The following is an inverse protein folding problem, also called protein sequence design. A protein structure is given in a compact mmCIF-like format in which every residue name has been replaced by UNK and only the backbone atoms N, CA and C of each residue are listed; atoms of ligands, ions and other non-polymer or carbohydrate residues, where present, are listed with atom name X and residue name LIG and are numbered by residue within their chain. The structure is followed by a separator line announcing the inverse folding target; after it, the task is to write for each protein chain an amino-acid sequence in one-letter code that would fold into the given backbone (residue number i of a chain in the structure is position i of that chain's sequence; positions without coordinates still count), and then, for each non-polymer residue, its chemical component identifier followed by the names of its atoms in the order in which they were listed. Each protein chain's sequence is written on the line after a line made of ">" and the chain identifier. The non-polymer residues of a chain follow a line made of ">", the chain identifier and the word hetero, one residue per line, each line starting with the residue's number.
data_IF_836442733483
#
_entry.id   IF_836442733483
#
_cell.length_a   1.000
_cell.length_b   1.000
_cell.length_c   1.000
_cell.angle_alpha   90.00
_cell.angle_beta   90.00
_cell.angle_gamma   90.00
#
_symmetry.space_group_name_H-M   'P 1'
#
loop_
_entity.id
_entity.type
_entity.pdbx_description
1 polymer ?
#
# COMPACT_ATOMS: atom_id res chain seq x y z
N UNK A 1 2.72 20.96 22.28
CA UNK A 1 2.65 21.06 20.74
C UNK A 1 1.94 22.46 20.12
N UNK A 2 3.04 22.97 19.89
CA UNK A 2 2.59 24.58 19.52
C UNK A 2 1.68 24.34 18.13
N UNK A 3 1.10 25.45 17.63
CA UNK A 3 -0.13 25.35 16.16
C UNK A 3 1.07 24.83 15.33
N UNK A 4 2.11 25.97 15.16
CA UNK A 4 3.56 25.50 14.28
C UNK A 4 3.80 23.93 14.31
N UNK A 5 4.49 23.55 15.10
CA UNK A 5 4.59 22.33 15.22
C UNK A 5 3.45 21.29 14.79
N UNK A 6 2.45 21.04 15.24
CA UNK A 6 1.24 20.46 14.23
C UNK A 6 1.39 20.79 12.68
N UNK A 7 1.44 21.85 12.42
CA UNK A 7 1.14 22.38 10.98
C UNK A 7 2.46 21.31 10.35
N UNK A 8 3.85 22.01 10.84
CA UNK A 8 4.56 20.56 10.37
C UNK A 8 4.51 19.34 10.02
N UNK A 9 4.22 18.98 11.47
CA UNK A 9 4.03 17.30 11.37
C UNK A 9 3.01 17.04 10.82
N UNK A 10 1.65 17.91 10.60
CA UNK A 10 0.68 17.37 9.59
C UNK A 10 1.33 17.33 7.83
N UNK A 11 2.15 18.33 7.47
CA UNK A 11 2.83 18.93 6.16
C UNK A 11 3.54 16.96 5.59
N UNK A 12 4.41 17.30 6.68
CA UNK A 12 5.29 15.78 6.76
C UNK A 12 4.91 14.42 6.71
N UNK A 13 3.45 14.49 7.43
CA UNK A 13 2.84 12.76 7.05
C UNK A 13 1.84 13.32 6.02
N UNK A 14 1.30 14.04 5.56
CA UNK A 14 1.02 14.46 4.28
C UNK A 14 1.67 13.91 3.48
N UNK A 15 3.02 14.42 3.34
CA UNK A 15 3.77 14.03 2.31
C UNK A 15 4.41 12.84 2.04
N UNK A 16 4.25 12.16 3.64
CA UNK A 16 5.02 11.21 3.57
C UNK A 16 3.96 9.88 3.21
N UNK A 17 2.47 10.23 3.38
CA UNK A 17 1.49 9.56 2.86
C UNK A 17 1.45 9.48 0.70
N UNK A 18 1.64 10.65 0.39
CA UNK A 18 1.33 10.23 -1.05
C UNK A 18 2.62 9.65 -1.67
N UNK A 19 4.18 9.87 -0.75
CA UNK A 19 5.32 9.03 -1.08
C UNK A 19 4.75 7.72 -0.98
N UNK A 20 4.12 6.93 0.23
CA UNK A 20 3.26 5.71 0.39
C UNK A 20 2.39 5.28 -0.91
N UNK A 21 1.65 6.38 -1.42
CA UNK A 21 0.41 6.03 -2.68
C UNK A 21 1.56 5.98 -3.93
N UNK A 22 2.39 6.76 -4.39
CA UNK A 22 3.56 6.54 -4.97
C UNK A 22 3.95 5.11 -5.26
N UNK A 23 4.51 4.51 -4.39
CA UNK A 23 5.31 3.63 -4.42
C UNK A 23 4.60 2.53 -4.48
N UNK A 24 3.33 2.03 -3.49
CA UNK A 24 2.17 1.76 -3.78
C UNK A 24 1.60 0.90 -5.48
N UNK A 25 1.43 2.11 -5.49
CA UNK A 25 1.11 2.24 -7.25
C UNK A 25 2.12 1.71 -8.41
N UNK A 26 3.39 2.31 -8.02
CA UNK A 26 4.48 1.34 -8.59
C UNK A 26 4.56 -0.10 -8.73
N UNK A 27 4.57 -0.62 -7.35
CA UNK A 27 4.61 -1.64 -6.68
C UNK A 27 3.37 -2.67 -7.44
N UNK A 28 2.36 -2.32 -7.84
CA UNK A 28 0.85 -2.66 -8.25
C UNK A 28 -0.27 -3.04 -6.48
N UNK A 29 0.50 -2.26 -5.67
CA UNK A 29 -0.25 -2.78 -4.46
C UNK A 29 -1.31 -1.54 -4.59
N UNK A 30 -3.01 -2.05 -3.33
CA UNK A 30 -3.67 -1.82 -3.33
C UNK A 30 -3.46 -0.57 -2.16
N UNK A 31 -3.53 0.27 -2.56
CA UNK A 31 -3.92 1.94 -1.11
C UNK A 31 -5.33 2.15 -0.69
N UNK A 32 -5.10 2.21 0.31
CA UNK A 32 -6.42 2.47 1.12
C UNK A 32 -7.36 3.51 0.62
N UNK A 33 -8.42 3.61 0.21
CA UNK A 33 -9.38 4.27 -0.73
C UNK A 33 -9.57 5.72 -0.01
N UNK A 34 -9.92 5.68 1.43
CA UNK A 34 -10.40 6.43 2.06
C UNK A 34 -9.43 7.31 2.63
N UNK A 35 -7.99 6.64 2.43
CA UNK A 35 -7.11 7.67 2.63
C UNK A 35 -6.56 8.48 0.98
N UNK A 36 -6.82 8.15 -0.23
CA UNK A 36 -6.22 8.73 -1.19
C UNK A 36 -7.45 9.29 -1.33
N UNK A 37 -8.40 9.26 -1.31
CA UNK A 37 -9.77 10.51 -1.14
C UNK A 37 -9.63 11.87 -0.72
N UNK A 38 -9.04 11.44 1.10
CA UNK A 38 -8.67 12.88 1.60
C UNK A 38 -7.21 13.35 0.95
N UNK A 39 -6.00 12.50 0.34
CA UNK A 39 -5.32 13.52 -0.37
C UNK A 39 -5.29 13.96 -1.60
N UNK A 40 -6.01 14.06 -2.20
CA UNK A 40 -6.91 14.12 -3.74
C UNK A 40 -7.69 15.61 -2.66
N UNK A 41 -8.36 15.41 -2.07
CA UNK A 41 -9.23 16.61 -1.36
C UNK A 41 -8.39 17.45 -1.19
N UNK A 42 -7.21 17.32 -0.48
CA UNK A 42 -6.19 18.15 0.07
C UNK A 42 -5.26 19.04 -1.01
N UNK A 43 -5.27 18.19 -2.08
CA UNK A 43 -4.44 19.12 -3.52
C UNK A 43 -5.79 19.41 -4.31
N UNK A 44 -6.97 19.33 -3.98
CA UNK A 44 -7.80 20.02 -4.61
C UNK A 44 -7.86 19.64 -5.72
N UNK A 45 -7.89 18.49 -5.95
CA UNK A 45 -8.20 17.10 -6.81
C UNK A 45 -9.76 16.31 -7.27
N UNK A 46 -9.70 15.97 -7.60
CA UNK A 46 -11.30 15.10 -7.85
C UNK A 46 -10.36 14.18 -8.07
N UNK A 47 -10.40 12.59 -6.24
CA UNK A 47 -11.06 11.60 -6.50
C UNK A 47 -11.56 10.57 -7.98
N UNK A 48 -10.73 10.03 -8.42
CA UNK A 48 -11.19 8.89 -9.42
C UNK A 48 -10.61 7.82 -9.18
N UNK A 49 -11.96 7.01 -9.18
CA UNK A 49 -11.75 5.31 -8.91
C UNK A 49 -10.90 4.29 -9.39
N UNK A 50 -11.06 5.00 -10.74
CA UNK A 50 -10.12 4.23 -11.99
C UNK A 50 -8.64 3.82 -11.57
N UNK A 51 -8.04 4.95 -10.81
CA UNK A 51 -6.39 5.33 -10.79
C UNK A 51 -6.18 4.60 -9.68
N UNK A 52 -7.41 3.78 -9.23
CA UNK A 52 -7.11 2.78 -8.22
C UNK A 52 -6.43 1.75 -8.63
N UNK A 53 -5.67 0.57 -8.30
CA UNK A 53 -5.56 -0.45 -8.45
C UNK A 53 -6.62 -1.34 -8.20
N UNK A 54 -7.52 -1.92 -9.07
CA UNK A 54 -8.42 -3.10 -8.37
C UNK A 54 -7.57 -4.34 -7.76
N UNK A 55 -8.25 -5.05 -7.14
CA UNK A 55 -8.39 -6.34 -7.10
C UNK A 55 -7.99 -7.40 -8.20
N UNK A 56 -7.22 -7.88 -8.92
CA UNK A 56 -6.93 -9.05 -9.69
C UNK A 56 -8.29 -10.00 -9.83
N UNK A 57 -9.48 -9.92 -9.87
CA UNK A 57 -9.76 -11.32 -9.46
C UNK A 57 -9.85 -12.04 -10.81
N UNK A 58 -8.81 -13.02 -10.27
CA UNK A 58 -8.29 -13.88 -11.45
C UNK A 58 -9.82 -14.98 -11.80
N UNK A 59 -10.55 -15.04 -12.36
CA UNK A 59 -11.93 -15.68 -12.56
C UNK A 59 -11.66 -17.35 -12.84
N UNK A 60 -12.53 -17.67 -11.75
CA UNK A 60 -12.51 -19.15 -11.40
C UNK A 60 -11.94 -19.68 -12.44
N UNK A 61 -11.24 -20.98 -12.06
CA UNK A 61 -11.59 -22.02 -13.38
C UNK A 61 -12.14 -22.53 -13.80
N UNK A 62 -12.58 -22.73 -14.80
CA UNK A 62 -13.89 -23.53 -15.00
C UNK A 62 -13.75 -24.77 -14.48
N UNK A 63 -15.24 -25.41 -14.67
CA UNK A 63 -15.45 -27.11 -14.33
C UNK A 63 -14.36 -27.99 -14.64
N UNK A 64 -13.55 -28.72 -14.07
CA UNK A 64 -12.58 -29.55 -15.48
C UNK A 64 -11.08 -29.05 -15.66
N UNK A 65 -11.07 -27.72 -15.27
CA UNK A 65 -9.72 -26.92 -15.79
C UNK A 65 -8.68 -26.88 -14.33
N UNK A 66 -7.60 -27.93 -15.02
CA UNK A 66 -6.33 -27.15 -13.45
C UNK A 66 -5.76 -25.97 -13.86
N UNK A 67 -6.09 -25.24 -12.95
CA UNK A 67 -5.59 -23.56 -12.61
C UNK A 67 -4.17 -23.95 -12.65
N UNK A 68 -3.34 -25.15 -12.42
CA UNK A 68 -1.96 -24.87 -12.30
C UNK A 68 -1.04 -25.87 -13.91
N UNK A 69 -2.37 -26.14 -14.71
CA UNK A 69 -1.48 -26.60 -16.02
C UNK A 69 -0.59 -25.50 -16.75
N UNK A 70 0.55 -25.87 -16.41
CA UNK A 70 1.66 -25.37 -16.83
C UNK A 70 1.59 -24.95 -18.72
N UNK A 71 0.89 -25.32 -19.52
CA UNK A 71 0.09 -25.27 -20.71
C UNK A 71 -0.24 -24.03 -20.89
N UNK A 72 -0.93 -23.57 -19.71
CA UNK A 72 -1.52 -22.30 -19.61
C UNK A 72 -0.62 -21.59 -19.71
N UNK A 73 0.39 -21.26 -19.04
CA UNK A 73 1.28 -20.18 -19.26
C UNK A 73 1.48 -19.15 -20.53
N UNK A 74 1.62 -18.09 -20.43
CA UNK A 74 2.01 -17.35 -21.65
C UNK A 74 3.61 -17.92 -22.16
N UNK A 75 3.55 -17.79 -23.06
CA UNK A 75 5.15 -17.77 -24.19
C UNK A 75 5.77 -16.62 -23.58
N UNK A 76 7.28 -16.72 -23.71
CA UNK A 76 8.34 -16.45 -23.64
C UNK A 76 8.38 -14.69 -24.44
N UNK A 77 8.60 -13.72 -23.41
CA UNK A 77 8.20 -12.46 -24.24
C UNK A 77 9.64 -12.24 -25.16
N UNK A 78 10.56 -12.84 -24.38
CA UNK A 78 11.95 -12.81 -24.90
C UNK A 78 12.75 -11.44 -24.18
N UNK A 79 11.96 -11.25 -23.25
CA UNK A 79 12.67 -9.97 -22.27
C UNK A 79 13.98 -10.76 -21.78
N UNK A 80 15.22 -9.57 -21.62
CA UNK A 80 16.40 -10.16 -20.70
C UNK A 80 16.58 -8.95 -19.93
N UNK A 81 16.25 -9.47 -18.41
CA UNK A 81 17.03 -8.74 -17.54
C UNK A 81 18.96 -8.21 -17.05
N UNK A 82 19.10 -7.39 -17.00
CA UNK A 82 20.77 -7.01 -16.90
C UNK A 82 20.96 -5.99 -15.75
N UNK A 83 21.65 -6.97 -14.52
CA UNK A 83 22.13 -5.74 -13.42
C UNK A 83 23.14 -4.74 -13.79
N UNK A 84 22.77 -3.06 -13.71
CA UNK A 84 23.74 -2.19 -13.66
C UNK A 84 23.56 -1.59 -12.21
N UNK A 85 24.62 -1.23 -11.54
CA UNK A 85 25.07 -0.63 -10.55
C UNK A 85 23.93 -1.07 -9.19
N UNK A 86 23.72 -2.49 -9.17
CA UNK A 86 22.58 -3.14 -8.34
C UNK A 86 21.44 -2.68 -8.71
N UNK A 87 21.28 -1.99 -9.35
CA UNK A 87 19.98 -2.04 -10.22
C UNK A 87 19.37 -3.51 -11.16
N UNK A 88 18.26 -4.01 -11.28
CA UNK A 88 17.66 -4.34 -12.47
C UNK A 88 16.91 -3.83 -13.45
N UNK A 89 17.44 -3.50 -14.73
CA UNK A 89 17.18 -3.33 -15.97
C UNK A 89 16.64 -4.78 -16.85
N UNK A 90 15.27 -4.03 -17.35
CA UNK A 90 14.69 -5.08 -18.08
C UNK A 90 14.72 -4.04 -19.76
N UNK A 91 14.80 -5.25 -20.59
CA UNK A 91 15.32 -5.08 -21.84
C UNK A 91 14.06 -6.17 -22.36
N UNK A 92 13.87 -4.93 -24.05
CA UNK A 92 12.80 -6.27 -25.05
C UNK A 92 13.69 -7.12 -25.57
N UNK A 93 14.77 -7.14 -25.75
CA UNK A 93 15.83 -8.10 -26.37
C UNK A 93 16.98 -8.39 -25.74
N UNK A 94 18.07 -8.95 -26.50
CA UNK A 94 19.32 -9.09 -26.11
C UNK A 94 20.05 -8.02 -26.76
N UNK A 95 19.91 -7.49 -27.69
CA UNK A 95 20.64 -6.36 -28.59
C UNK A 95 20.28 -4.87 -28.20
N UNK A 96 19.28 -4.66 -27.49
CA UNK A 96 19.09 -3.76 -26.59
C UNK A 96 19.65 -3.46 -25.36
N UNK A 97 20.18 -4.83 -24.75
CA UNK A 97 20.57 -4.95 -23.13
C UNK A 97 22.10 -4.58 -23.81
N UNK A 98 22.53 -4.99 -24.85
CA UNK A 98 24.24 -4.50 -25.51
C UNK A 98 24.27 -3.02 -25.58
N UNK A 99 23.50 -2.30 -26.07
CA UNK A 99 23.06 -1.10 -26.59
C UNK A 99 22.75 0.03 -25.13
N UNK A 100 22.22 -1.15 -23.93
CA UNK A 100 22.14 0.09 -22.79
C UNK A 100 20.66 0.82 -23.00
N UNK A 101 19.83 0.06 -23.83
CA UNK A 101 18.33 0.86 -23.97
C UNK A 101 17.30 -0.11 -23.53
N UNK A 102 16.98 0.64 -21.79
CA UNK A 102 15.95 -0.05 -20.99
C UNK A 102 14.73 0.10 -21.68
N UNK A 103 14.25 -1.02 -21.48
CA UNK A 103 12.51 -0.68 -22.16
C UNK A 103 11.88 0.30 -20.93
N UNK A 104 11.05 1.11 -21.33
CA UNK A 104 10.57 2.33 -20.98
C UNK A 104 8.90 1.49 -19.59
N UNK A 105 9.64 1.80 -18.69
CA UNK A 105 8.75 0.98 -17.34
C UNK A 105 8.46 2.14 -16.52
N UNK A 106 7.15 2.27 -15.76
CA UNK A 106 6.75 3.17 -15.06
C UNK A 106 8.17 2.85 -13.83
N UNK A 107 9.03 3.33 -13.41
CA UNK A 107 9.80 2.89 -12.38
C UNK A 107 10.59 4.27 -11.82
N UNK A 108 10.42 4.92 -10.65
CA UNK A 108 11.45 5.60 -9.90
C UNK A 108 12.76 5.44 -10.41
N UNK A 109 13.34 7.09 -10.72
CA UNK A 109 15.28 7.28 -10.63
C UNK A 109 15.27 7.11 -8.93
N UNK A 110 16.55 6.32 -9.09
CA UNK A 110 17.44 6.33 -8.13
C UNK A 110 17.55 7.54 -7.39
N UNK A 111 17.47 8.37 -7.65
CA UNK A 111 18.04 9.60 -6.65
C UNK A 111 16.87 10.26 -6.28
N UNK A 112 15.70 10.07 -6.51
CA UNK A 112 14.00 10.10 -6.11
C UNK A 112 14.13 9.58 -5.10
N UNK A 113 14.60 7.99 -5.32
CA UNK A 113 14.13 7.26 -4.26
C UNK A 113 14.92 7.52 -3.09
N UNK A 114 15.95 7.63 -3.26
CA UNK A 114 16.98 7.77 -1.90
C UNK A 114 16.29 9.47 -1.49
N UNK A 115 16.16 10.53 -2.15
CA UNK A 115 15.45 11.57 -1.46
C UNK A 115 14.55 11.51 -0.76
N UNK A 116 13.54 10.57 -1.51
CA UNK A 116 12.01 10.40 -0.38
C UNK A 116 12.60 9.07 0.43
N UNK A 117 13.36 8.47 0.31
CA UNK A 117 13.68 7.58 1.77
C UNK A 117 14.51 8.44 2.90
N UNK A 118 15.43 8.71 2.42
CA UNK A 118 16.06 10.40 3.57
C UNK A 118 14.75 11.50 3.92
N UNK A 119 14.18 12.07 3.32
CA UNK A 119 12.87 12.47 3.82
C UNK A 119 12.40 11.45 4.52
N UNK A 120 11.65 10.71 4.58
CA UNK A 120 10.75 9.42 5.50
C UNK A 120 11.74 9.29 6.81
N UNK A 121 13.19 9.33 6.56
CA UNK A 121 13.74 9.19 7.89
C UNK A 121 14.21 10.17 9.09
N UNK A 122 14.18 11.28 8.04
CA UNK A 122 14.14 12.53 9.26
C UNK A 122 13.00 13.18 9.37
N UNK A 123 11.96 12.72 8.66
CA UNK A 123 10.33 12.86 9.21
C UNK A 123 10.13 12.05 10.58
N UNK A 124 10.61 10.52 10.55
CA UNK A 124 10.67 9.67 11.59
C UNK A 124 11.40 10.55 13.04
N UNK A 125 12.56 10.96 12.72
CA UNK A 125 13.97 11.33 14.20
C UNK A 125 12.74 12.52 14.12
N UNK A 126 12.28 13.23 13.76
CA UNK A 126 11.30 14.87 14.18
C UNK A 126 10.65 15.07 15.63
N UNK A 127 10.84 15.32 16.56
CA UNK A 127 10.03 15.68 17.81
C UNK A 127 9.27 15.54 18.07
N UNK A 128 8.61 17.26 16.59
CA UNK A 128 7.34 17.37 16.85
C UNK A 128 6.53 16.37 15.99
N UNK A 129 6.72 15.64 15.47
CA UNK A 129 6.24 14.52 14.78
C UNK A 129 6.04 13.20 15.41
N UNK A 130 7.29 12.87 16.50
CA UNK A 130 6.68 11.71 17.27
C UNK A 130 5.96 12.31 18.57
N UNK A 131 5.71 13.50 19.00
CA UNK A 131 5.03 13.75 19.45
C UNK A 131 3.57 13.75 19.45
N UNK A 132 3.30 14.59 18.43
CA UNK A 132 2.01 14.66 17.74
C UNK A 132 1.54 13.13 17.80
N UNK A 133 2.28 12.50 16.82
CA UNK A 133 1.93 10.87 16.46
C UNK A 133 1.31 9.95 17.64
N UNK A 134 2.53 9.95 18.56
CA UNK A 134 2.16 9.69 20.13
C UNK A 134 0.90 9.30 20.95
N UNK A 135 0.59 11.00 20.82
CA UNK A 135 -0.89 11.59 21.58
C UNK A 135 -1.76 11.31 20.52
N UNK A 136 -1.75 11.27 19.44
CA UNK A 136 -2.78 11.01 18.52
C UNK A 136 -3.48 9.58 18.79
N UNK A 137 -2.39 8.45 18.81
CA UNK A 137 -2.03 7.04 19.06
C UNK A 137 -3.46 6.69 20.15
N UNK A 138 -2.34 7.47 21.38
CA UNK A 138 -3.07 7.25 22.93
C UNK A 138 -4.87 7.63 22.74
N UNK A 139 -4.64 8.91 22.08
CA UNK A 139 -6.60 8.96 21.80
C UNK A 139 -7.08 8.16 21.28
N UNK A 140 -6.29 7.51 19.91
CA UNK A 140 -7.51 6.43 19.07
C UNK A 140 -7.56 5.17 20.06
N UNK A 141 -6.76 4.82 21.22
CA UNK A 141 -6.75 4.05 21.64
C UNK A 141 -7.54 4.02 23.08
N UNK A 142 -7.94 5.56 23.58
CA UNK A 142 -8.80 5.65 24.50
C UNK A 142 -9.88 5.83 24.09
N UNK A 143 -10.23 6.53 22.59
CA UNK A 143 -11.44 6.37 21.83
C UNK A 143 -11.76 4.68 21.70
N UNK A 144 -11.15 3.89 21.57
CA UNK A 144 -11.26 2.55 20.81
C UNK A 144 -11.76 1.63 22.69
N UNK A 145 -11.18 2.01 23.35
CA UNK A 145 -11.82 1.80 24.63
C UNK A 145 -13.05 1.79 25.19
N UNK A 146 -13.15 3.10 24.62
CA UNK A 146 -14.45 3.59 25.42
C UNK A 146 -15.78 2.91 24.39
N UNK A 147 -15.47 2.59 23.21
CA UNK A 147 -16.41 2.23 22.47
C UNK A 147 -16.59 0.27 22.84
N UNK A 148 -15.92 -0.30 23.15
CA UNK A 148 -15.72 -1.54 23.63
C UNK A 148 -16.50 -1.58 24.90
N UNK A 149 -16.24 -0.71 26.09
CA UNK A 149 -16.83 -0.51 27.18
C UNK A 149 -18.46 -0.20 27.16
N UNK A 150 -18.88 0.64 25.97
CA UNK A 150 -20.48 0.56 25.60
C UNK A 150 -21.18 -0.36 24.84
N UNK A 151 -20.41 -0.23 23.77
CA UNK A 151 -20.96 -1.58 22.76
C UNK A 151 -20.78 -3.24 23.17
N UNK A 152 -19.77 -3.54 24.09
CA UNK A 152 -19.17 -4.96 23.68
C UNK A 152 -20.66 -5.96 24.16
N UNK A 153 -21.25 -5.57 25.11
CA UNK A 153 -22.61 -6.33 25.51
C UNK A 153 -23.86 -6.57 23.65
N UNK A 154 -23.63 -5.69 22.84
CA UNK A 154 -24.43 -5.43 21.78
C UNK A 154 -23.55 -6.49 20.83
N UNK A 155 -22.25 -5.90 20.54
CA UNK A 155 -21.21 -6.90 19.52
C UNK A 155 -21.65 -8.39 19.79
N UNK A 156 -21.78 -8.61 21.29
CA UNK A 156 -21.59 -9.97 21.66
C UNK A 156 -22.75 -10.57 21.20
N UNK A 157 -24.14 -9.74 21.16
CA UNK A 157 -25.71 -10.53 20.88
C UNK A 157 -25.21 -10.78 19.27
N UNK A 158 -24.68 -9.88 18.30
CA UNK A 158 -24.65 -9.84 17.12
C UNK A 158 -23.98 -11.71 16.83
N UNK A 159 -22.66 -11.65 17.64
CA UNK A 159 -21.81 -12.95 17.33
C UNK A 159 -22.60 -14.26 17.58
N UNK A 160 -23.72 -13.96 18.69
CA UNK A 160 -24.79 -15.65 19.20
C UNK A 160 -26.14 -15.56 18.04
N UNK A 161 -26.18 -14.55 17.10
CA UNK A 161 -26.93 -14.42 16.61
C UNK A 161 -26.58 -15.40 15.16
N UNK A 162 -24.99 -15.53 14.76
CA UNK A 162 -24.46 -16.11 13.98
C UNK A 162 -23.69 -17.75 14.46
N UNK A 163 -24.33 -18.38 15.00
CA UNK A 163 -23.35 -19.59 15.42
C UNK A 163 -22.59 -20.66 14.75
N UNK A 164 -22.67 -20.04 13.45
CA UNK A 164 -21.95 -20.80 12.44
C UNK A 164 -20.84 -20.25 12.23
N UNK A 165 -20.23 -18.90 12.41
CA UNK A 165 -19.40 -18.04 12.40
C UNK A 165 -18.66 -18.26 13.54
N UNK A 166 -18.46 -18.88 14.61
CA UNK A 166 -17.32 -18.83 15.42
C UNK A 166 -15.72 -18.77 15.12
N UNK A 167 -14.92 -18.67 16.27
CA UNK A 167 -13.26 -18.65 16.26
C UNK A 167 -12.68 -19.92 15.59
N UNK A 168 -13.62 -21.04 15.47
CA UNK A 168 -12.76 -22.13 14.40
C UNK A 168 -13.17 -21.90 13.10
N UNK A 169 -14.48 -21.44 12.58
CA UNK A 169 -15.31 -21.59 11.57
C UNK A 169 -14.91 -20.59 10.74
N UNK A 170 -14.04 -19.28 11.37
CA UNK A 170 -13.93 -18.07 10.89
C UNK A 170 -12.40 -18.37 10.20
N UNK A 171 -11.93 -18.40 8.89
CA UNK A 171 -10.99 -18.66 7.94
C UNK A 171 -10.26 -17.92 8.62
N UNK A 172 -8.72 -17.74 8.34
CA UNK A 172 -7.67 -17.12 9.16
C UNK A 172 -6.56 -17.44 7.95
N UNK A 173 -5.93 -16.16 7.76
CA UNK A 173 -4.69 -16.64 6.76
C UNK A 173 -3.51 -15.85 7.94
N UNK A 174 -2.83 -16.60 7.74
CA UNK A 174 -1.53 -16.42 8.70
C UNK A 174 -0.85 -15.37 8.27
N UNK A 175 -0.82 -14.54 8.46
CA UNK A 175 0.12 -13.31 7.69
C UNK A 175 1.57 -12.95 8.41
N UNK A 176 3.05 -13.70 7.55
CA UNK A 176 4.11 -13.56 8.24
C UNK A 176 4.58 -11.56 8.07
#
# INVERSE_FOLDING_TARGET
>A
VTMDDFEVSCKGLFRALTIREKYMRLAYQRFPQTASKFLCQIEGETFKPEDQLQPVFTALPKPGEDPFDPKTLPENLGYVARMKEGLIYVYNDAAAADKHHPKDLPCPDYDTFIDDMNFLIALIAQGPTKTYTHRRLKFLMSKFNVHEMLNEMEEMKELKINPHRDFYNCRKVVTM
#
